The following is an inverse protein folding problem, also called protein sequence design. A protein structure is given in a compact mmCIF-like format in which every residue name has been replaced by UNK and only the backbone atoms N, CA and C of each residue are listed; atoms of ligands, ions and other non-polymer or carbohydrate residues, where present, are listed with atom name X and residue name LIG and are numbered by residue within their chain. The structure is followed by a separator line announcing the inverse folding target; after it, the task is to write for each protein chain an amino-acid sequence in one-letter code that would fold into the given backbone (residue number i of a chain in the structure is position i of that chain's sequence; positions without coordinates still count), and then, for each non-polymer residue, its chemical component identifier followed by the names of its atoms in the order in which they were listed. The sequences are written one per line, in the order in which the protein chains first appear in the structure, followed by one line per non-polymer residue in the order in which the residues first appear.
data_IF_331010010722
#
_entry.id   IF_331010010722
#
_cell.length_a   1.000
_cell.length_b   1.000
_cell.length_c   1.000
_cell.angle_alpha   90.00
_cell.angle_beta   90.00
_cell.angle_gamma   90.00
#
_symmetry.space_group_name_H-M   'P 1'
#
loop_
_entity.id
_entity.type
_entity.pdbx_description
1 polymer ?
#
# COMPACT_ATOMS: atom_id res chain seq x y z
N UNK A 1 -6.70 -17.02 3.05
CA UNK A 1 -6.40 -16.81 1.65
C UNK A 1 -6.14 -18.18 1.18
N UNK A 2 -6.80 -18.23 0.18
CA UNK A 2 -7.23 -19.60 -0.35
C UNK A 2 -6.55 -19.79 -2.19
N UNK A 3 -6.03 -20.36 -2.49
CA UNK A 3 -5.69 -21.21 -4.12
C UNK A 3 -6.63 -20.35 -5.19
N UNK A 4 -6.42 -19.93 -5.83
CA UNK A 4 -7.75 -19.00 -7.12
C UNK A 4 -7.19 -19.69 -8.34
N UNK A 5 -8.45 -20.72 -8.39
CA UNK A 5 -8.06 -21.04 -10.40
C UNK A 5 -9.10 -20.03 -11.03
N UNK A 6 -8.62 -19.55 -12.27
CA UNK A 6 -9.47 -18.46 -12.96
C UNK A 6 -10.74 -19.48 -13.49
N UNK A 7 -11.77 -18.72 -13.53
CA UNK A 7 -12.89 -19.46 -14.67
C UNK A 7 -13.14 -18.36 -15.64
N UNK A 8 -12.44 -17.18 -15.69
CA UNK A 8 -12.66 -16.55 -16.90
C UNK A 8 -11.11 -16.19 -17.86
N UNK A 9 -10.89 -15.92 -18.76
CA UNK A 9 -10.27 -15.62 -19.44
C UNK A 9 -8.74 -14.45 -19.05
N UNK A 10 -9.07 -12.93 -18.14
CA UNK A 10 -8.74 -12.25 -17.90
C UNK A 10 -8.65 -12.44 -16.53
N UNK A 11 -8.90 -13.43 -15.64
CA UNK A 11 -8.17 -13.43 -14.32
C UNK A 11 -6.68 -14.02 -14.21
N UNK A 12 -6.26 -14.06 -13.24
CA UNK A 12 -4.75 -14.27 -12.80
C UNK A 12 -4.65 -15.27 -11.87
N UNK A 13 -4.48 -16.56 -12.15
CA UNK A 13 -3.77 -17.58 -11.65
C UNK A 13 -2.98 -17.21 -10.09
N UNK A 14 -3.39 -17.58 -8.93
CA UNK A 14 -2.15 -17.54 -8.02
C UNK A 14 -2.73 -18.67 -6.69
N UNK A 15 -1.38 -19.08 -5.90
CA UNK A 15 -1.10 -19.96 -5.17
C UNK A 15 -1.63 -18.81 -4.01
N UNK A 16 -1.98 -19.82 -2.75
CA UNK A 16 -1.67 -19.41 -0.89
C UNK A 16 -0.56 -19.20 -1.16
N UNK A 17 0.00 -17.62 -0.74
CA UNK A 17 1.19 -17.44 0.14
C UNK A 17 2.20 -16.73 -1.37
N UNK A 18 1.53 -16.66 -2.66
CA UNK A 18 1.98 -15.59 -3.19
C UNK A 18 1.33 -14.29 -3.41
N UNK A 19 2.99 -13.73 -3.22
CA UNK A 19 2.55 -12.33 -3.38
C UNK A 19 2.79 -11.51 -4.72
N UNK A 20 1.22 -11.11 -4.84
CA UNK A 20 0.69 -10.03 -5.96
C UNK A 20 1.49 -8.54 -6.55
N UNK A 21 1.55 -8.15 -7.53
CA UNK A 21 1.77 -6.60 -7.65
C UNK A 21 0.48 -6.17 -8.32
N UNK A 22 -0.58 -5.58 -7.60
CA UNK A 22 -1.28 -4.73 -7.62
C UNK A 22 -1.01 -3.49 -8.33
N UNK A 23 -1.55 -3.82 -9.66
CA UNK A 23 -1.16 -2.19 -10.71
C UNK A 23 -2.58 -2.01 -10.99
N UNK A 24 -3.50 -2.20 -10.87
CA UNK A 24 -4.68 -1.23 -11.04
C UNK A 24 -5.83 -1.23 -10.04
N UNK A 25 -6.40 -0.44 -9.59
CA UNK A 25 -7.74 -1.01 -8.86
C UNK A 25 -8.80 -0.19 -9.83
N UNK A 26 -9.80 -1.22 -10.20
CA UNK A 26 -10.83 -1.13 -11.28
C UNK A 26 -12.26 -0.28 -10.35
N UNK A 27 -12.81 0.12 -10.88
CA UNK A 27 -14.17 0.71 -10.61
C UNK A 27 -15.29 -0.37 -9.65
N UNK A 28 -15.20 -1.57 -9.85
CA UNK A 28 -15.47 -2.64 -8.90
C UNK A 28 -14.96 -3.46 -7.95
N UNK A 29 -15.25 -2.48 -6.74
CA UNK A 29 -14.46 -2.70 -5.39
C UNK A 29 -14.24 -4.59 -5.56
N UNK A 30 -14.35 -5.79 -5.56
CA UNK A 30 -14.79 -6.56 -5.73
C UNK A 30 -13.29 -7.35 -6.42
N UNK A 31 -13.22 -6.47 -7.15
CA UNK A 31 -11.65 -7.09 -7.99
C UNK A 31 -10.40 -6.30 -8.39
N UNK A 32 -9.36 -6.58 -8.48
CA UNK A 32 -8.39 -5.97 -8.13
C UNK A 32 -7.25 -6.26 -9.88
N UNK A 33 -6.86 -5.33 -10.59
CA UNK A 33 -5.81 -6.05 -11.31
C UNK A 33 -4.10 -6.35 -10.75
N UNK A 34 -4.03 -7.57 -11.18
CA UNK A 34 -2.48 -7.62 -10.35
C UNK A 34 -1.68 -8.39 -11.32
N UNK A 35 0.20 -8.69 -11.57
CA UNK A 35 0.66 -8.93 -11.99
C UNK A 35 1.45 -10.38 -10.82
N UNK A 36 1.33 -11.22 -11.45
CA UNK A 36 2.35 -12.31 -10.88
C UNK A 36 3.72 -13.13 -11.84
N UNK A 37 5.10 -12.86 -11.91
CA UNK A 37 5.70 -13.98 -12.63
C UNK A 37 5.38 -13.77 -13.85
N UNK A 38 5.35 -12.08 -14.19
CA UNK A 38 5.08 -11.23 -15.93
C UNK A 38 4.28 -11.71 -16.38
N UNK A 39 2.57 -12.41 -15.89
CA UNK A 39 1.16 -12.41 -16.25
C UNK A 39 0.63 -11.49 -15.38
N UNK A 40 -0.33 -10.86 -16.60
CA UNK A 40 -1.56 -10.00 -15.23
C UNK A 40 -2.65 -10.30 -15.61
N UNK A 41 -3.33 -10.20 -14.62
CA UNK A 41 -5.27 -10.40 -14.91
C UNK A 41 -5.88 -9.76 -13.52
N UNK A 42 -6.91 -10.40 -13.31
CA UNK A 42 -8.12 -9.68 -12.43
C UNK A 42 -7.89 -11.04 -11.46
N UNK A 43 -8.02 -10.32 -10.10
CA UNK A 43 -7.78 -11.22 -9.06
C UNK A 43 -9.30 -10.84 -7.67
N UNK A 44 -9.73 -11.78 -7.16
CA UNK A 44 -10.88 -11.03 -6.53
C UNK A 44 -10.76 -10.27 -5.06
N UNK A 45 -10.72 -9.52 -4.80
CA UNK A 45 -10.44 -8.94 -3.65
C UNK A 45 -10.44 -9.33 -2.30
N UNK A 46 -11.37 -10.25 -2.04
CA UNK A 46 -11.83 -11.59 -1.12
C UNK A 46 -10.81 -11.90 -0.94
N UNK A 47 -9.64 -12.63 -1.68
CA UNK A 47 -9.19 -14.08 -1.80
C UNK A 47 -7.70 -13.23 -1.33
N UNK A 48 -7.60 -11.98 -1.30
CA UNK A 48 -5.91 -11.48 -1.16
C UNK A 48 -6.12 -10.32 0.34
N UNK A 49 -5.62 -9.74 0.97
CA UNK A 49 -5.12 -9.09 1.34
C UNK A 49 -4.21 -7.80 1.12
N UNK A 50 -4.40 -7.10 0.81
CA UNK A 50 -3.90 -5.74 0.73
C UNK A 50 -2.78 -5.19 1.73
N UNK A 51 -1.55 -5.63 1.80
CA UNK A 51 -0.25 -5.33 2.42
C UNK A 51 -0.33 -3.80 1.82
N UNK A 52 -0.92 -2.84 2.81
CA UNK A 52 -0.80 -1.86 2.13
C UNK A 52 0.83 -1.16 2.38
N UNK A 53 1.42 -1.01 1.88
CA UNK A 53 3.25 -0.74 2.24
C UNK A 53 2.50 0.60 3.61
N UNK A 54 2.99 0.03 4.66
CA UNK A 54 2.79 0.85 5.99
C UNK A 54 3.54 2.06 5.81
N UNK A 55 4.31 2.44 5.12
CA UNK A 55 5.53 3.57 4.88
C UNK A 55 4.93 4.30 3.55
N UNK A 56 3.79 3.59 2.53
CA UNK A 56 2.76 4.80 2.05
C UNK A 56 1.50 5.34 2.58
N UNK A 57 1.46 6.82 2.94
CA UNK A 57 0.18 7.02 3.34
C UNK A 57 -0.43 7.90 1.98
N UNK A 58 -0.70 7.54 1.35
CA UNK A 58 -1.51 8.69 -0.02
C UNK A 58 -1.96 9.63 0.24
N UNK A 59 -2.77 9.62 1.30
CA UNK A 59 -3.74 11.14 1.63
C UNK A 59 -3.06 11.63 3.28
N UNK A 60 -1.59 12.24 2.38
CA UNK A 60 -0.94 12.80 3.65
C UNK A 60 -0.29 14.04 3.54
N UNK A 61 -0.87 15.43 4.00
CA UNK A 61 -0.35 15.97 4.19
C UNK A 61 1.55 15.96 4.41
N UNK A 62 2.00 16.93 4.18
CA UNK A 62 2.86 17.65 5.10
C UNK A 62 3.07 17.65 6.34
N UNK A 63 2.20 18.44 6.58
CA UNK A 63 1.96 18.52 8.14
C UNK A 63 1.76 17.44 8.93
N UNK A 64 0.85 16.46 7.95
CA UNK A 64 0.38 15.50 8.52
C UNK A 64 1.12 14.16 8.72
N UNK A 65 1.84 14.23 8.18
CA UNK A 65 3.77 13.52 7.98
C UNK A 65 4.42 14.00 8.87
N UNK A 66 4.91 15.26 9.29
CA UNK A 66 5.41 15.77 10.45
C UNK A 66 4.65 15.26 11.93
N UNK A 67 3.25 15.37 11.81
CA UNK A 67 3.07 14.82 13.01
C UNK A 67 3.21 13.67 13.73
N UNK A 68 3.09 13.34 12.85
CA UNK A 68 3.14 11.57 12.75
C UNK A 68 4.69 11.00 13.08
N UNK A 69 5.40 11.75 12.35
CA UNK A 69 7.09 11.06 12.44
C UNK A 69 6.91 11.65 13.99
N UNK A 70 7.13 12.89 14.21
CA UNK A 70 7.61 13.35 15.89
C UNK A 70 6.32 13.04 16.94
N UNK A 71 5.61 12.14 16.53
CA UNK A 71 4.67 11.66 17.66
C UNK A 71 5.10 11.39 19.06
N UNK A 72 4.55 12.16 19.65
CA UNK A 72 5.58 11.10 21.52
C UNK A 72 4.61 10.73 22.40
N UNK A 73 4.79 9.51 23.20
CA UNK A 73 4.06 8.41 24.01
C UNK A 73 3.77 9.97 25.32
N UNK A 74 2.32 9.94 25.75
CA UNK A 74 2.11 11.09 26.56
C UNK A 74 2.51 10.12 28.07
N UNK A 75 3.03 8.96 28.02
CA UNK A 75 3.53 8.80 29.71
C UNK A 75 5.00 8.94 29.36
N UNK A 76 6.11 8.83 28.53
CA UNK A 76 7.32 9.03 28.27
C UNK A 76 7.82 9.89 27.92
N UNK A 77 6.84 10.72 27.18
CA UNK A 77 7.24 12.25 26.13
C UNK A 77 8.77 11.39 25.11
N UNK A 78 8.72 10.13 24.80
CA UNK A 78 9.76 9.63 23.77
C UNK A 78 8.62 9.69 22.71
N UNK A 79 9.98 9.33 21.91
CA UNK A 79 9.32 9.65 19.98
C UNK A 79 8.99 8.60 19.58
N UNK A 80 7.73 7.89 19.65
CA UNK A 80 7.02 6.68 19.20
C UNK A 80 8.15 6.18 17.82
N UNK A 81 8.22 7.20 17.02
CA UNK A 81 9.27 6.41 15.52
C UNK A 81 10.89 6.81 16.04
N UNK A 82 11.40 5.44 15.51
CA UNK A 82 12.29 5.63 15.52
C UNK A 82 13.30 6.76 14.60
N UNK A 83 14.59 7.23 14.67
CA UNK A 83 15.18 8.07 14.31
C UNK A 83 15.15 6.68 13.23
N UNK A 84 15.67 7.88 11.68
CA UNK A 84 15.96 7.23 10.06
C UNK A 84 13.94 6.73 9.72
N UNK A 85 12.48 6.77 10.78
CA UNK A 85 11.49 6.64 10.29
C UNK A 85 11.07 7.69 8.68
N UNK A 86 10.49 6.95 8.05
CA UNK A 86 10.10 7.55 6.77
C UNK A 86 8.68 7.43 6.58
N UNK A 87 8.36 8.32 5.83
CA UNK A 87 6.99 7.72 4.91
C UNK A 87 6.74 8.47 3.34
N UNK A 88 6.38 7.82 2.66
CA UNK A 88 5.89 7.92 1.38
C UNK A 88 4.69 8.78 1.11
N UNK A 89 4.67 9.70 0.78
CA UNK A 89 3.15 10.61 0.28
C UNK A 89 3.20 11.15 -0.90
N UNK A 90 1.49 11.36 -1.48
CA UNK A 90 1.35 12.45 -2.69
C UNK A 90 1.78 14.05 -2.58
N UNK A 91 2.93 14.42 -3.64
CA UNK A 91 2.62 15.64 -2.93
C UNK A 91 2.08 16.55 -3.76
N UNK A 92 2.17 17.55 -2.38
CA UNK A 92 1.27 18.55 -2.49
C UNK A 92 1.16 19.65 -3.65
N UNK A 93 2.11 19.83 -3.93
CA UNK A 93 2.93 20.88 -4.55
C UNK A 93 3.11 20.33 -6.36
N UNK A 94 2.96 18.55 -6.34
CA UNK A 94 2.57 18.22 -7.87
C UNK A 94 1.94 17.22 -7.74
N UNK A 95 0.91 17.12 -8.49
CA UNK A 95 -0.06 16.15 -8.46
C UNK A 95 0.32 15.31 -9.25
N UNK A 96 0.19 13.90 -8.96
CA UNK A 96 0.87 12.40 -9.34
C UNK A 96 2.38 12.19 -9.06
N UNK A 97 2.72 13.34 -8.67
CA UNK A 97 4.08 13.21 -7.73
C UNK A 97 4.33 12.60 -6.41
N UNK A 98 5.37 11.99 -6.13
CA UNK A 98 5.87 11.57 -4.83
C UNK A 98 6.31 12.48 -3.88
N UNK A 99 6.22 12.37 -2.71
CA UNK A 99 7.32 13.07 -1.43
C UNK A 99 7.73 11.98 -0.40
N UNK A 100 8.89 11.94 0.09
CA UNK A 100 9.36 11.41 1.05
C UNK A 100 9.74 12.01 2.46
N UNK A 101 8.80 11.66 3.53
CA UNK A 101 9.22 12.59 4.81
C UNK A 101 9.64 11.13 5.75
N UNK A 102 10.85 11.97 6.47
CA UNK A 102 11.97 11.53 6.98
C UNK A 102 12.09 11.99 8.35
N UNK A 103 12.20 11.21 9.52
CA UNK A 103 12.71 11.72 10.86
C UNK A 103 14.21 11.56 11.34
N UNK A 104 15.30 12.47 11.32
CA UNK A 104 16.54 12.62 11.82
C UNK A 104 16.65 13.11 12.84
#
# INVERSE_FOLDING_TARGET
MHDFTPTESDELAFSKGNRLQIIGMEEDPNWYKARLGGKEGMVPANYISVTSNLWYISRCSRKEAELRLLEKRPDTGAFIQPNGAFLLRQSENNPGQFSISVNL
#
